data_IF_320789026036
#
_entry.id   IF_320789026036
#
_cell.length_a   1.000
_cell.length_b   1.000
_cell.length_c   1.000
_cell.angle_alpha   90.00
_cell.angle_beta   90.00
_cell.angle_gamma   90.00
#
_symmetry.space_group_name_H-M   'P 1'
#
loop_
_entity.id
_entity.type
_entity.pdbx_description
1 polymer ?
#
# COMPACT_ATOMS: atom_id res chain seq x y z
N UNK A 1 -5.68 11.66 -21.15
CA UNK A 1 -4.19 11.38 -19.99
C UNK A 1 -3.96 11.98 -19.16
N UNK A 2 -4.65 13.45 -18.87
CA UNK A 2 -4.43 13.74 -17.37
C UNK A 2 -5.24 13.25 -16.40
N UNK A 3 -6.84 12.86 -16.63
CA UNK A 3 -7.43 12.63 -15.87
C UNK A 3 -7.29 11.14 -15.40
N UNK A 4 -6.80 10.24 -16.13
CA UNK A 4 -6.20 8.76 -15.70
C UNK A 4 -5.42 9.03 -14.88
N UNK A 5 -3.85 10.02 -15.18
CA UNK A 5 -2.81 10.48 -14.40
C UNK A 5 -3.25 10.61 -12.68
N UNK A 6 -4.35 11.77 -12.93
CA UNK A 6 -4.88 12.51 -11.65
C UNK A 6 -5.28 11.22 -11.11
N UNK A 7 -6.04 10.08 -11.41
CA UNK A 7 -6.53 8.80 -11.08
C UNK A 7 -5.63 8.21 -10.19
N UNK A 8 -4.49 8.21 -10.52
CA UNK A 8 -3.49 7.05 -10.18
C UNK A 8 -2.24 7.47 -8.99
N UNK A 9 -2.57 9.24 -8.50
CA UNK A 9 -2.02 9.55 -7.37
C UNK A 9 -2.54 9.04 -6.09
N UNK A 10 -4.09 8.75 -6.49
CA UNK A 10 -4.23 7.92 -5.21
C UNK A 10 -3.71 6.44 -4.84
N UNK A 11 -3.46 5.23 -6.03
CA UNK A 11 -2.86 4.13 -5.79
C UNK A 11 -0.97 4.60 -5.59
N UNK A 12 -0.74 5.73 -5.74
CA UNK A 12 0.78 5.76 -5.65
C UNK A 12 1.01 6.38 -3.83
N UNK A 13 -0.16 7.46 -3.77
CA UNK A 13 -0.22 8.09 -2.09
C UNK A 13 0.16 6.28 -1.27
N UNK A 14 -0.80 5.38 -1.50
CA UNK A 14 -1.15 4.37 -0.86
C UNK A 14 -0.27 3.50 -0.78
N UNK A 15 0.81 3.37 -2.39
CA UNK A 15 2.70 3.00 -2.05
C UNK A 15 3.36 3.38 -1.01
N UNK A 16 3.39 4.55 -0.95
CA UNK A 16 4.37 5.08 -0.05
C UNK A 16 4.18 5.02 1.11
N UNK A 17 2.84 4.82 1.87
CA UNK A 17 2.14 3.92 3.28
C UNK A 17 3.09 2.78 3.83
N UNK A 18 3.55 1.62 2.64
CA UNK A 18 3.96 0.66 3.29
C UNK A 18 5.28 0.76 3.25
N UNK A 19 6.20 1.34 2.77
CA UNK A 19 7.47 1.79 3.56
C UNK A 19 7.52 2.71 4.72
N UNK A 20 6.83 3.25 5.21
CA UNK A 20 6.60 4.30 6.12
C UNK A 20 5.45 4.13 7.57
N UNK A 21 4.33 4.29 7.22
CA UNK A 21 3.52 3.50 8.34
C UNK A 21 3.30 2.20 8.65
N UNK A 22 3.11 1.50 7.45
CA UNK A 22 3.39 0.34 7.68
C UNK A 22 4.60 -0.73 8.48
N UNK A 23 5.51 -0.26 8.06
CA UNK A 23 7.07 -0.16 9.03
C UNK A 23 6.85 -0.31 10.52
N UNK A 24 6.18 1.12 10.72
CA UNK A 24 6.43 1.61 11.84
C UNK A 24 5.32 1.04 12.78
N UNK A 25 4.19 0.72 12.63
CA UNK A 25 3.52 -0.26 12.38
C UNK A 25 3.38 -1.97 12.91
N UNK A 26 4.37 -2.12 12.41
CA UNK A 26 5.21 -3.48 11.90
C UNK A 26 6.54 -3.54 13.23
N UNK A 27 6.95 -2.52 13.71
CA UNK A 27 7.73 -1.81 14.66
C UNK A 27 6.62 -2.15 16.12
N UNK A 28 6.03 -1.52 16.43
CA UNK A 28 4.82 -2.41 17.43
C UNK A 28 4.54 -3.44 17.83
N UNK A 29 4.66 -4.39 17.01
CA UNK A 29 3.89 -6.00 17.24
C UNK A 29 4.93 -6.84 17.72
N UNK A 30 4.68 -8.18 17.91
CA UNK A 30 5.57 -8.84 18.12
C UNK A 30 5.76 -10.00 17.05
N UNK A 31 7.11 -9.58 17.10
CA UNK A 31 7.78 -10.05 16.08
C UNK A 31 8.99 -11.38 16.11
N UNK A 32 8.88 -11.72 17.40
CA UNK A 32 9.20 -12.85 17.93
C UNK A 32 8.55 -14.41 17.10
N UNK A 33 9.40 -15.22 16.68
CA UNK A 33 9.13 -16.27 16.00
C UNK A 33 10.14 -17.22 16.18
N UNK A 34 9.63 -18.11 17.03
CA UNK A 34 10.94 -19.58 17.18
C UNK A 34 12.95 -18.76 17.89
N UNK A 35 12.43 -17.82 18.41
CA UNK A 35 13.43 -17.33 18.83
C UNK A 35 14.19 -16.34 18.00
N UNK A 36 13.99 -16.19 16.71
CA UNK A 36 14.46 -15.29 15.97
C UNK A 36 13.44 -13.76 16.08
N UNK A 37 13.92 -12.67 15.71
CA UNK A 37 13.42 -11.57 15.84
C UNK A 37 13.00 -10.56 14.04
N UNK A 38 12.07 -10.69 13.74
CA UNK A 38 11.70 -10.82 12.40
C UNK A 38 11.70 -9.19 12.60
N UNK A 39 12.47 -8.29 11.05
CA UNK A 39 12.27 -7.25 10.78
C UNK A 39 11.00 -6.60 10.57
N UNK A 40 10.60 -5.47 10.77
CA UNK A 40 9.44 -5.14 10.54
C UNK A 40 9.15 -4.68 8.39
N UNK A 41 10.86 -4.09 8.46
CA UNK A 41 10.43 -3.76 6.85
C UNK A 41 10.85 -5.18 6.22
N UNK A 42 11.11 -6.68 6.85
CA UNK A 42 11.09 -7.78 5.36
C UNK A 42 9.87 -7.81 5.55
N UNK A 43 8.69 -7.88 5.66
CA UNK A 43 7.18 -7.64 5.04
C UNK A 43 7.22 -7.10 4.04
N UNK A 44 8.09 -5.89 3.25
CA UNK A 44 7.88 -5.65 2.23
C UNK A 44 8.50 -6.78 1.24
N UNK A 45 9.17 -7.97 1.55
CA UNK A 45 9.67 -8.89 0.83
C UNK A 45 8.40 -9.84 0.08
N UNK A 46 7.37 -9.69 1.22
CA UNK A 46 6.09 -10.39 0.76
C UNK A 46 5.45 -9.60 -0.57
N UNK A 47 5.26 -8.41 -0.56
CA UNK A 47 4.85 -7.75 -1.87
C UNK A 47 5.26 -7.73 -3.46
N UNK A 48 6.68 -8.14 -2.75
CA UNK A 48 7.79 -8.36 -4.19
C UNK A 48 7.17 -9.75 -4.45
N UNK A 49 7.74 -11.09 -3.30
CA UNK A 49 6.90 -12.37 -3.98
C UNK A 49 5.55 -12.38 -4.77
N UNK A 50 4.61 -11.56 -3.73
CA UNK A 50 3.26 -11.73 -4.32
C UNK A 50 3.17 -11.06 -5.86
N UNK A 51 4.12 -10.39 -6.20
CA UNK A 51 4.23 -9.34 -7.32
C UNK A 51 4.77 -10.91 -8.48
N UNK A 52 5.83 -11.31 -8.09
CA UNK A 52 6.79 -12.38 -9.02
C UNK A 52 5.69 -13.29 -8.89
N UNK A 53 4.50 -13.76 -8.13
CA UNK A 53 3.64 -14.80 -8.36
C UNK A 53 2.51 -14.47 -9.47
N UNK A 54 2.37 -12.92 -9.03
CA UNK A 54 0.90 -12.28 -9.59
C UNK A 54 0.82 -12.17 -11.42
N UNK A 55 2.21 -11.98 -11.89
CA UNK A 55 2.84 -11.09 -12.64
C UNK A 55 2.96 -12.68 -14.00
N UNK A 56 3.13 -13.75 -13.71
CA UNK A 56 2.86 -14.75 -14.07
C UNK A 56 1.69 -15.53 -14.77
N UNK A 57 1.00 -15.30 -13.16
CA UNK A 57 -0.43 -15.68 -13.28
C UNK A 57 -1.46 -15.60 -14.07
N UNK A 58 -1.16 -13.71 -13.97
CA UNK A 58 -2.21 -12.81 -14.97
C UNK A 58 -1.79 -12.96 -16.36
N UNK A 59 -0.77 -13.06 -16.87
CA UNK A 59 -0.11 -13.18 -18.80
C UNK A 59 -0.25 -14.58 -19.11
N UNK A 60 -0.46 -15.54 -17.83
CA UNK A 60 -0.17 -16.84 -18.63
C UNK A 60 -1.72 -17.37 -17.95
N UNK A 61 -2.84 -17.25 -17.08
CA UNK A 61 -3.41 -17.89 -16.86
C UNK A 61 -5.08 -16.68 -17.26
N UNK A 62 -5.00 -15.69 -16.66
CA UNK A 62 -5.80 -14.48 -16.72
C UNK A 62 -5.77 -14.26 -17.98
N UNK A 63 -4.86 -13.80 -19.05
CA UNK A 63 -4.58 -13.02 -19.92
C UNK A 63 -5.91 -14.22 -21.25
N UNK A 64 -5.46 -15.15 -21.33
CA UNK A 64 -5.98 -16.53 -22.23
C UNK A 64 -7.07 -16.60 -21.43
N UNK A 65 -7.65 -17.12 -20.26
CA UNK A 65 -8.46 -17.18 -19.98
C UNK A 65 -9.88 -16.21 -20.72
N UNK A 66 -9.60 -14.86 -20.45
CA UNK A 66 -10.57 -13.92 -20.24
C UNK A 66 -10.36 -13.56 -21.88
N UNK A 67 -9.39 -13.82 -22.71
CA UNK A 67 -9.13 -13.87 -24.39
C UNK A 67 -10.04 -14.61 -24.73
N UNK A 68 -10.33 -15.81 -24.64
CA UNK A 68 -11.44 -17.01 -24.97
C UNK A 68 -12.55 -16.29 -24.84
N UNK A 69 -13.05 -15.61 -23.36
CA UNK A 69 -14.18 -15.36 -23.39
C UNK A 69 -14.43 -13.56 -24.26
N UNK A 70 -13.34 -12.80 -24.19
CA UNK A 70 -13.70 -11.78 -24.79
C UNK A 70 -12.82 -11.20 -26.25
N UNK A 71 -12.66 -12.56 -26.79
CA UNK A 71 -11.84 -12.03 -27.76
C UNK A 71 -11.04 -11.56 -28.29
N UNK A 72 -10.86 -9.96 -26.66
CA UNK A 72 -9.52 -9.46 -26.84
C UNK A 72 -8.61 -9.78 -27.11
N UNK A 73 -7.56 -9.64 -27.33
CA UNK A 73 -6.14 -9.82 -27.87
C UNK A 73 -5.68 -9.87 -26.54
N UNK A 74 -5.90 -8.67 -25.79
CA UNK A 74 -5.28 -8.43 -24.42
C UNK A 74 -6.23 -8.71 -23.23
N UNK A 75 -7.35 -9.60 -23.51
CA UNK A 75 -7.67 -10.25 -22.33
C UNK A 75 -9.23 -8.91 -22.42
N UNK A 76 -8.22 -8.15 -21.15
CA UNK A 76 -9.30 -7.13 -20.62
C UNK A 76 -8.97 -5.76 -21.11
N UNK A 77 -10.19 -4.77 -20.97
CA UNK A 77 -9.31 -3.40 -21.62
C UNK A 77 -8.41 -2.57 -20.31
N UNK A 78 -7.55 -1.58 -20.58
CA UNK A 78 -6.38 -0.91 -20.15
C UNK A 78 -7.46 -0.28 -18.78
N UNK A 79 -8.15 0.13 -18.77
CA UNK A 79 -9.22 0.97 -18.26
C UNK A 79 -10.11 0.04 -17.26
N UNK A 80 -10.39 -1.24 -17.65
CA UNK A 80 -10.94 -2.56 -16.59
C UNK A 80 -9.87 -3.24 -15.63
N UNK A 81 -8.51 -3.02 -16.60
CA UNK A 81 -7.37 -3.47 -15.39
C UNK A 81 -6.98 -2.35 -14.14
N UNK A 82 -7.35 -1.19 -15.01
CA UNK A 82 -6.75 -0.34 -13.43
C UNK A 82 -8.09 0.08 -12.70
N UNK A 83 -9.31 -0.07 -13.07
CA UNK A 83 -10.63 -0.21 -12.30
C UNK A 83 -10.69 -1.47 -11.24
N UNK A 84 -10.02 -2.66 -11.74
CA UNK A 84 -9.93 -3.36 -10.67
C UNK A 84 -8.33 -3.49 -10.08
N UNK A 85 -7.30 -2.90 -10.41
CA UNK A 85 -6.24 -2.52 -9.33
C UNK A 85 -6.92 -1.45 -8.33
N UNK A 86 -7.57 -0.48 -8.97
CA UNK A 86 -8.28 0.41 -7.68
C UNK A 86 -9.24 -0.19 -6.68
N UNK A 87 -10.05 -1.09 -7.12
CA UNK A 87 -10.90 -2.32 -5.72
C UNK A 87 -9.92 -2.68 -5.06
N UNK A 88 -8.73 -3.14 -5.55
CA UNK A 88 -7.87 -4.04 -5.45
C UNK A 88 -7.36 -3.25 -3.85
N UNK A 89 -6.60 -2.52 -4.23
CA UNK A 89 -6.55 -0.91 -3.14
C UNK A 89 -7.44 -0.83 -2.30
N UNK A 90 -8.55 -0.88 -2.29
CA UNK A 90 -10.12 -0.19 -1.66
C UNK A 90 -9.81 -1.70 -0.38
N UNK A 91 -9.66 -2.35 -0.98
CA UNK A 91 -9.69 -4.23 -0.37
C UNK A 91 -8.25 -4.10 0.59
N UNK A 92 -7.24 -3.42 0.30
CA UNK A 92 -5.92 -3.55 0.93
C UNK A 92 -6.05 -2.68 2.24
N UNK A 93 -7.11 -1.05 1.48
CA UNK A 93 -7.27 -0.16 2.83
C UNK A 93 -8.18 -0.70 3.68
N UNK A 94 -8.89 -1.48 3.60
CA UNK A 94 -10.10 -2.01 4.41
C UNK A 94 -9.38 -3.34 5.29
N UNK A 95 -8.44 -3.98 4.65
CA UNK A 95 -7.72 -4.84 5.69
C UNK A 95 -6.68 -4.10 6.28
N UNK A 96 -6.04 -3.35 6.22
CA UNK A 96 -5.05 -2.42 7.29
C UNK A 96 -5.61 -1.55 7.84
N UNK A 97 -7.38 -0.74 8.10
CA UNK A 97 -8.13 -0.80 8.55
C UNK A 97 -8.92 -2.05 10.48
N UNK A 98 -9.09 -3.31 9.60
CA UNK A 98 -9.38 -4.72 9.96
C UNK A 98 -8.19 -5.04 11.33
N UNK A 99 -6.93 -4.58 10.63
CA UNK A 99 -5.80 -4.89 11.13
C UNK A 99 -5.54 -4.25 12.87
N UNK A 100 -5.65 -2.87 12.09
CA UNK A 100 -5.68 -1.47 13.24
C UNK A 100 -6.15 -1.99 14.40
N UNK A 101 -8.17 -1.94 13.98
CA UNK A 101 -9.41 -2.23 14.97
C UNK A 101 -8.47 -3.34 15.65
N UNK A 102 -8.21 -4.55 15.22
CA UNK A 102 -7.52 -5.79 16.04
C UNK A 102 -6.66 -5.20 16.85
N UNK A 103 -5.71 -4.87 16.23
CA UNK A 103 -4.43 -4.05 17.43
C UNK A 103 -5.21 -3.02 18.44
N UNK A 104 -6.26 -2.15 18.30
CA UNK A 104 -7.07 -1.45 19.43
C UNK A 104 -6.95 -2.05 20.40
N UNK A 105 -8.31 -3.26 19.94
CA UNK A 105 -8.69 -3.98 20.62
C UNK A 105 -7.51 -4.81 21.65
N UNK A 106 -6.34 -5.30 21.24
CA UNK A 106 -5.45 -6.11 21.95
C UNK A 106 -4.98 -5.08 22.96
N UNK A 107 -4.56 -4.06 22.53
CA UNK A 107 -4.20 -3.22 23.44
C UNK A 107 -5.01 -2.26 24.58
N UNK A 108 -6.27 -2.75 24.20
CA UNK A 108 -7.52 -2.40 25.05
C UNK A 108 -7.33 -3.32 26.09
N UNK A 109 -7.64 -4.67 26.14
CA UNK A 109 -8.10 -6.09 26.92
C UNK A 109 -6.44 -6.00 27.59
N UNK A 110 -5.77 -5.69 27.08
CA UNK A 110 -4.22 -6.06 28.12
C UNK A 110 -3.72 -5.13 28.79
N UNK A 111 -4.50 -3.82 28.69
CA UNK A 111 -3.73 -2.97 29.45
C UNK A 111 -2.67 -2.28 29.23
N UNK A 112 -2.39 -2.18 27.79
CA UNK A 112 -1.35 -1.70 27.08
C UNK A 112 -0.96 -0.44 27.05
N UNK A 113 -0.31 0.25 28.33
CA UNK A 113 -0.69 1.50 28.54
C UNK A 113 0.57 2.83 28.41
N UNK A 114 1.66 1.96 28.21
CA UNK A 114 2.82 2.97 27.92
C UNK A 114 2.88 3.03 26.49
N UNK A 115 3.53 3.83 26.10
CA UNK A 115 4.02 4.36 24.89
C UNK A 115 5.63 4.36 24.47
N UNK A 116 5.35 2.80 23.42
CA UNK A 116 6.24 1.85 23.28
C UNK A 116 6.92 0.71 23.91
N UNK A 117 5.53 -0.22 25.08
CA UNK A 117 5.49 -1.41 24.24
C UNK A 117 5.06 -2.14 23.31
N UNK A 118 5.41 -3.44 23.27
CA UNK A 118 5.07 -4.34 22.52
C UNK A 118 3.68 -5.05 22.12
N UNK A 119 3.06 -4.57 21.27
CA UNK A 119 1.37 -5.17 21.73
C UNK A 119 1.46 -6.71 21.08
N UNK A 120 1.38 -7.35 22.31
CA UNK A 120 1.36 -8.76 21.62
C UNK A 120 0.19 -9.66 20.88
N UNK A 121 0.41 -9.04 19.37
CA UNK A 121 -0.27 -9.51 18.15
C UNK A 121 0.92 -9.80 17.17
N UNK A 122 0.87 -10.78 16.92
CA UNK A 122 1.94 -11.20 15.93
C UNK A 122 2.00 -10.51 14.57
N UNK A 123 3.28 -9.93 14.32
CA UNK A 123 3.35 -9.16 12.79
C UNK A 123 2.78 -10.06 11.78
N UNK A 124 2.43 -11.33 11.42
CA UNK A 124 2.18 -11.88 10.66
C UNK A 124 0.41 -11.69 10.19
N UNK A 125 0.43 -11.16 11.23
CA UNK A 125 -1.43 -10.26 11.01
C UNK A 125 -1.22 -9.18 9.98
N UNK A 126 -0.28 -8.19 9.74
CA UNK A 126 0.32 -7.77 8.43
C UNK A 126 0.03 -8.41 7.04
N UNK A 127 0.27 -9.62 7.38
CA UNK A 127 0.58 -10.56 5.72
C UNK A 127 -0.56 -10.25 4.83
N UNK A 128 -2.01 -10.40 5.27
CA UNK A 128 -2.90 -10.20 4.43
C UNK A 128 -3.07 -8.84 3.35
N UNK A 129 -2.79 -7.77 4.17
CA UNK A 129 -2.38 -6.52 3.27
C UNK A 129 -1.16 -6.04 2.43
N UNK A 130 -0.08 -6.57 2.99
CA UNK A 130 1.23 -6.55 2.12
C UNK A 130 0.91 -7.30 0.90
N UNK A 131 0.14 -8.54 1.03
CA UNK A 131 -0.23 -9.88 -0.53
C UNK A 131 -0.88 -9.01 -1.24
N UNK A 132 -1.88 -8.59 -0.47
CA UNK A 132 -2.99 -7.80 -1.56
C UNK A 132 -2.61 -6.67 -2.34
N UNK A 133 -1.35 -5.90 -1.50
CA UNK A 133 -0.92 -4.66 -2.01
C UNK A 133 0.09 -5.51 -3.65
N UNK A 134 0.92 -6.39 -3.15
CA UNK A 134 0.99 -6.90 -4.41
C UNK A 134 0.17 -6.90 -5.39
N UNK A 135 -0.37 -7.74 -5.19
CA UNK A 135 -1.80 -8.25 -6.14
C UNK A 135 -2.12 -6.74 -6.93
N UNK A 136 -2.95 -6.27 -6.24
CA UNK A 136 -3.30 -5.01 -6.71
C UNK A 136 -2.05 -4.03 -7.37
N UNK A 137 -1.10 -3.68 -6.74
CA UNK A 137 -0.29 -3.54 -7.97
C UNK A 137 0.52 -3.97 -9.43
N UNK A 138 0.41 -5.09 -9.49
CA UNK A 138 0.83 -5.82 -10.82
C UNK A 138 -0.55 -5.28 -11.03
N UNK A 139 -2.09 -5.34 -11.26
CA UNK A 139 -3.03 -4.65 -11.91
C UNK A 139 -2.69 -3.13 -12.37
N UNK A 140 -2.56 -2.14 -11.20
CA UNK A 140 -2.47 -1.04 -11.61
C UNK A 140 -1.12 -0.43 -12.45
N UNK A 141 -0.03 -0.84 -11.81
CA UNK A 141 1.38 -0.44 -12.26
C UNK A 141 1.84 -0.63 -14.06
N UNK A 142 1.57 -1.98 -14.30
CA UNK A 142 1.21 -2.68 -15.18
C UNK A 142 0.18 -1.56 -16.27
N UNK A 143 -0.84 -2.11 -15.80
CA UNK A 143 -2.06 -0.60 -16.57
C UNK A 143 -1.99 0.44 -16.58
N UNK A 144 -1.31 1.02 -15.85
CA UNK A 144 -0.93 2.44 -16.21
C UNK A 144 0.14 2.65 -16.87
N UNK A 145 1.45 1.59 -17.21
CA UNK A 145 2.49 2.04 -18.00
C UNK A 145 2.38 1.45 -19.48
N UNK A 146 1.41 0.34 -19.24
CA UNK A 146 0.52 0.48 -20.78
C UNK A 146 -0.40 1.23 -21.48
N UNK A 147 -1.24 1.84 -20.85
CA UNK A 147 -2.06 3.20 -21.05
C UNK A 147 -1.21 4.37 -21.43
N UNK A 148 -0.18 5.12 -20.61
CA UNK A 148 0.85 5.73 -21.33
C UNK A 148 1.34 5.82 -22.15
N UNK A 149 1.31 4.43 -22.17
CA UNK A 149 2.44 3.82 -23.91
C UNK A 149 1.74 4.26 -24.57
N UNK A 150 0.50 3.17 -24.85
CA UNK A 150 -0.40 2.93 -26.32
C UNK A 150 -0.92 4.75 -26.58
N UNK A 151 -0.90 5.61 -25.26
CA UNK A 151 -1.61 6.97 -25.60
C UNK A 151 -0.60 8.21 -26.11
N UNK A 152 0.84 7.78 -26.00
CA UNK A 152 1.79 8.58 -26.14
C UNK A 152 2.18 8.29 -27.76
N UNK A 153 2.14 9.75 -28.14
CA UNK A 153 2.71 9.71 -29.58
C UNK A 153 3.80 8.64 -29.71
N UNK A 154 4.51 8.28 -31.42
CA UNK A 154 5.32 7.43 -31.25
C UNK A 154 6.87 7.73 -31.30
N UNK A 155 7.29 8.99 -31.16
CA UNK A 155 8.29 9.92 -30.53
C UNK A 155 8.64 10.12 -29.71
N UNK A 156 7.26 10.00 -28.34
CA UNK A 156 7.41 10.38 -26.93
C UNK A 156 7.37 9.07 -26.09
N UNK A 157 7.33 8.19 -26.03
CA UNK A 157 7.40 6.83 -25.70
C UNK A 157 8.01 6.54 -24.18
N UNK A 158 9.21 7.46 -24.04
CA UNK A 158 10.23 8.19 -22.92
C UNK A 158 8.79 9.02 -21.75
N UNK A 159 8.35 9.60 -22.03
CA UNK A 159 7.36 10.42 -21.42
C UNK A 159 6.86 9.06 -20.25
N UNK A 160 5.70 8.04 -21.05
CA UNK A 160 5.15 7.54 -20.11
C UNK A 160 5.75 6.94 -19.21
N UNK A 161 7.42 7.19 -19.31
CA UNK A 161 8.13 6.25 -17.95
C UNK A 161 7.74 8.17 -17.01
N UNK A 162 8.25 8.84 -17.62
CA UNK A 162 7.76 9.76 -16.75
C UNK A 162 6.99 9.96 -16.26
N UNK A 163 5.62 10.49 -16.46
CA UNK A 163 4.56 10.38 -15.89
C UNK A 163 4.02 9.58 -15.00
N UNK A 164 4.58 8.26 -15.01
CA UNK A 164 4.94 7.13 -14.02
C UNK A 164 5.51 7.41 -12.93
N UNK A 165 6.68 7.99 -13.13
CA UNK A 165 7.84 8.43 -11.91
C UNK A 165 7.20 9.50 -11.62
N UNK A 166 6.75 10.23 -12.34
CA UNK A 166 6.26 11.42 -11.53
C UNK A 166 5.04 11.44 -10.67
N UNK A 167 4.34 10.60 -10.90
CA UNK A 167 3.17 10.49 -10.03
C UNK A 167 3.27 9.43 -8.67
N UNK A 168 4.58 8.63 -8.81
CA UNK A 168 5.23 8.38 -7.75
C UNK A 168 5.48 9.33 -6.79
N UNK A 169 6.31 10.16 -7.54
CA UNK A 169 6.58 11.57 -6.79
C UNK A 169 5.71 12.19 -5.87
N UNK A 170 5.00 13.02 -6.48
CA UNK A 170 3.56 13.41 -6.42
C UNK A 170 3.09 12.90 -4.92
N UNK A 171 2.44 11.57 -5.45
CA UNK A 171 2.17 10.72 -4.15
C UNK A 171 3.03 10.42 -3.13
N UNK A 172 4.06 10.91 -2.68
CA UNK A 172 4.94 10.91 -2.01
C UNK A 172 4.66 12.16 -0.93
N UNK A 173 4.32 13.72 -1.99
CA UNK A 173 4.11 14.45 -1.35
C UNK A 173 2.68 14.31 -1.06
N UNK A 174 2.08 13.95 -1.46
CA UNK A 174 0.64 13.93 -1.10
C UNK A 174 0.59 13.33 0.41
N UNK A 175 1.38 11.80 -0.11
CA UNK A 175 1.05 11.55 1.68
C UNK A 175 1.69 12.21 2.28
N UNK A 176 2.40 12.87 2.60
CA UNK A 176 3.56 13.53 3.73
C UNK A 176 2.35 14.76 3.92
N UNK A 177 1.75 15.46 3.29
CA UNK A 177 0.29 16.26 3.91
C UNK A 177 -0.74 15.83 4.16
N UNK A 178 -0.73 14.74 3.82
CA UNK A 178 -2.11 13.89 4.52
C UNK A 178 -1.81 13.72 5.81
N UNK A 179 -0.46 13.06 5.65
CA UNK A 179 -0.20 12.58 7.46
C UNK A 179 0.05 13.69 8.21
N UNK A 180 0.74 15.29 7.64
CA UNK A 180 0.70 15.94 8.20
C UNK A 180 -0.77 16.38 9.03
N UNK A 181 -1.58 17.11 8.15
CA UNK A 181 -2.83 17.59 8.06
C UNK A 181 -3.12 16.69 9.12
N UNK A 182 -3.35 15.16 9.13
CA UNK A 182 -4.02 14.02 10.22
C UNK A 182 -3.15 14.40 11.70
N UNK A 183 -1.96 14.52 11.92
CA UNK A 183 -1.09 14.99 13.06
C UNK A 183 -1.63 16.09 13.46
N UNK A 184 -1.97 17.33 12.77
CA UNK A 184 -2.29 18.62 13.22
C UNK A 184 -3.96 18.93 13.99
N UNK A 185 -5.07 17.70 13.21
CA UNK A 185 -6.15 17.58 13.44
C UNK A 185 -5.94 17.03 14.14
N UNK A 186 -5.41 15.72 14.87
CA UNK A 186 -5.49 14.88 16.21
C UNK A 186 -5.26 15.61 16.94
N UNK A 187 -3.62 16.53 16.85
CA UNK A 187 -3.20 16.96 18.67
C UNK A 187 -4.17 18.23 18.65
N UNK A 188 -4.69 18.71 18.31
CA UNK A 188 -5.71 20.00 18.52
C UNK A 188 -6.85 19.30 19.45
N UNK A 189 -6.85 17.84 19.76
CA UNK A 189 -7.91 17.35 20.31
C UNK A 189 -7.39 17.08 21.84
N UNK A 190 -6.07 17.35 21.59
CA UNK A 190 -4.74 16.71 23.40
C UNK A 190 -4.33 17.77 24.22
N UNK A 191 -4.74 18.03 25.25
CA UNK A 191 -4.04 19.10 25.81
C UNK A 191 -2.75 18.99 26.06
N UNK A 192 -1.95 19.77 26.10
CA UNK A 192 -0.44 19.67 26.31
C UNK A 192 -0.17 18.85 27.43
N UNK A 193 0.76 17.67 27.30
CA UNK A 193 1.01 16.83 28.10
C UNK A 193 1.78 17.59 29.59
N UNK A 194 1.51 18.10 30.43
CA UNK A 194 2.65 18.77 31.44
C UNK A 194 3.86 18.39 31.21
N UNK A 195 4.85 19.29 31.11
CA UNK A 195 6.39 19.06 31.26
C UNK A 195 6.34 18.28 33.06
N UNK A 196 6.43 17.27 32.50
CA UNK A 196 7.08 16.57 34.26
C UNK A 196 8.45 17.46 34.42
N UNK A 197 8.27 18.35 35.36
CA UNK A 197 9.42 18.62 36.24
C UNK A 197 10.26 17.54 36.71
N UNK A 198 11.41 17.31 36.68
CA UNK A 198 12.15 17.00 37.61
C UNK A 198 13.84 16.88 37.50
N UNK A 199 14.00 18.06 37.82
CA UNK A 199 15.04 18.54 38.90
C UNK A 199 15.16 16.96 39.62
N UNK A 200 16.27 16.07 39.36
CA UNK A 200 17.58 16.41 41.05
C UNK A 200 18.50 15.35 40.47
#
# INVERSE_FOLDING_TARGET
MIAVWLSTLVPCTIWAQVNTLFVKQGTTLDRSMGGVRIPAASLGSFVTISMLLCIPAYDRVLVPLVRRRTGNPRGITLLQRLGIGCALQVLVVACAYLVEVRRMRVIRERSVHRAGDTVPMSIFWMLPQYVLLGVGDVFNSVGILEFFYDQSPDGMRSLGTTFFTSGLGVGNFLNSLLVTFVDRTTRGGEPPARAGSATT
#
